data_IF_665661666521
#
_entry.id   IF_665661666521
#
_cell.length_a   1.000
_cell.length_b   1.000
_cell.length_c   1.000
_cell.angle_alpha   90.00
_cell.angle_beta   90.00
_cell.angle_gamma   90.00
#
_symmetry.space_group_name_H-M   'P 1'
#
loop_
_entity.id
_entity.type
_entity.pdbx_description
1 polymer ?
#
# COMPACT_ATOMS: atom_id res chain seq x y z
N UNK A 1 -11.21 4.78 35.33
CA UNK A 1 -10.62 5.04 34.69
C UNK A 1 -9.85 4.15 32.96
N UNK A 2 -10.66 4.73 32.37
CA UNK A 2 -10.15 3.79 30.80
C UNK A 2 -9.19 4.97 30.41
N UNK A 3 -8.19 4.07 30.05
CA UNK A 3 -6.95 4.87 29.33
C UNK A 3 -7.62 4.60 27.79
N UNK A 4 -8.09 5.48 27.22
CA UNK A 4 -8.19 5.70 25.66
C UNK A 4 -6.72 5.36 25.57
N UNK A 5 -6.95 4.20 24.82
CA UNK A 5 -5.67 3.68 23.30
C UNK A 5 -5.98 4.84 22.27
N UNK A 6 -4.99 6.01 22.60
CA UNK A 6 -4.94 6.94 20.96
C UNK A 6 -4.79 6.21 19.96
N UNK A 7 -5.50 6.01 18.96
CA UNK A 7 -5.39 5.16 17.54
C UNK A 7 -3.08 5.78 17.52
N UNK A 8 -2.59 5.11 17.27
CA UNK A 8 -1.32 5.71 16.50
C UNK A 8 -1.30 6.09 15.26
N UNK A 9 -1.41 7.47 15.24
CA UNK A 9 -1.57 8.14 13.64
C UNK A 9 -0.63 7.52 12.58
N UNK A 10 -0.97 7.07 11.64
CA UNK A 10 -0.08 6.61 10.84
C UNK A 10 0.87 7.49 10.48
N UNK A 11 2.06 6.84 9.74
CA UNK A 11 3.06 7.53 9.48
C UNK A 11 3.73 7.03 7.94
N UNK A 12 4.51 8.03 7.56
CA UNK A 12 4.49 7.75 6.23
C UNK A 12 6.00 6.94 5.65
N UNK A 13 6.54 6.07 7.16
CA UNK A 13 6.96 4.81 6.99
C UNK A 13 5.76 3.98 6.78
N UNK A 14 4.73 3.81 7.55
CA UNK A 14 3.38 2.69 7.49
C UNK A 14 3.04 2.18 5.57
N UNK A 15 3.00 3.98 4.80
CA UNK A 15 2.80 3.41 3.58
C UNK A 15 3.82 2.87 2.41
N UNK A 16 5.23 3.04 3.32
CA UNK A 16 6.34 2.79 2.36
C UNK A 16 6.50 1.24 2.81
N UNK A 17 6.08 1.23 3.72
CA UNK A 17 6.39 -0.76 3.90
C UNK A 17 5.32 -1.06 3.11
N UNK A 18 4.40 -1.00 3.02
CA UNK A 18 3.14 -1.67 2.62
C UNK A 18 3.65 -1.32 0.93
N UNK A 19 4.03 -0.09 0.53
CA UNK A 19 4.27 0.11 -1.21
C UNK A 19 5.41 -1.13 -1.59
N UNK A 20 6.11 -1.00 -0.61
CA UNK A 20 7.51 -2.07 -0.91
C UNK A 20 7.19 -3.24 -0.91
N UNK A 21 6.21 -4.04 0.47
CA UNK A 21 5.58 -5.72 -0.48
C UNK A 21 4.97 -5.45 -1.46
N UNK A 22 4.20 -4.15 -1.55
CA UNK A 22 3.39 -4.63 -3.15
C UNK A 22 4.30 -4.59 -4.01
N UNK A 23 5.90 -4.00 -4.03
CA UNK A 23 6.64 -3.94 -5.04
C UNK A 23 7.36 -5.11 -5.31
N UNK A 24 7.43 -5.95 -4.47
CA UNK A 24 8.13 -7.02 -4.07
C UNK A 24 7.79 -8.31 -4.49
N UNK A 25 6.29 -8.08 -4.32
CA UNK A 25 4.63 -9.79 -4.71
C UNK A 25 5.01 -9.12 -6.46
N UNK A 26 4.42 -8.01 -6.56
CA UNK A 26 4.77 -7.72 -7.98
C UNK A 26 5.86 -8.55 -8.93
N UNK A 27 7.10 -8.51 -8.33
CA UNK A 27 8.07 -8.48 -8.94
C UNK A 27 8.26 -9.84 -9.56
N UNK A 28 7.83 -10.63 -7.77
CA UNK A 28 7.74 -12.08 -7.78
C UNK A 28 7.07 -13.03 -9.05
N UNK A 29 5.63 -11.89 -8.91
CA UNK A 29 4.91 -12.88 -10.05
C UNK A 29 5.00 -12.48 -11.15
N UNK A 30 5.47 -11.27 -11.64
CA UNK A 30 6.09 -11.20 -13.01
C UNK A 30 7.11 -12.06 -13.06
N UNK A 31 8.38 -12.32 -12.31
CA UNK A 31 9.37 -13.61 -13.02
C UNK A 31 8.63 -14.59 -13.15
N UNK A 32 7.89 -15.18 -12.09
CA UNK A 32 6.72 -16.65 -12.51
C UNK A 32 5.61 -16.58 -13.44
N UNK A 33 5.31 -15.61 -14.07
CA UNK A 33 4.40 -15.51 -15.45
C UNK A 33 4.79 -15.24 -16.41
N UNK A 34 6.04 -15.84 -16.89
CA UNK A 34 6.87 -15.19 -18.13
C UNK A 34 5.91 -15.21 -19.29
N UNK A 35 6.21 -14.68 -20.24
CA UNK A 35 5.99 -13.06 -20.47
C UNK A 35 4.23 -13.09 -20.68
N UNK A 36 3.31 -12.75 -20.13
CA UNK A 36 1.64 -12.96 -20.37
C UNK A 36 1.56 -11.42 -20.41
N UNK A 37 2.23 -10.66 -20.58
CA UNK A 37 2.33 -9.16 -20.70
C UNK A 37 2.43 -8.26 -19.23
N UNK A 38 3.10 -7.20 -19.56
CA UNK A 38 3.03 -6.07 -17.94
C UNK A 38 2.09 -5.32 -17.71
N UNK A 39 0.65 -5.79 -18.54
CA UNK A 39 -0.58 -4.61 -18.05
C UNK A 39 -1.16 -4.87 -16.59
N UNK A 40 -1.57 -5.93 -16.21
CA UNK A 40 -1.81 -6.57 -14.55
C UNK A 40 -0.72 -5.83 -13.35
N UNK A 41 0.36 -6.08 -13.95
CA UNK A 41 1.73 -5.38 -13.10
C UNK A 41 1.73 -4.04 -13.06
N UNK A 42 1.70 -3.51 -14.13
CA UNK A 42 1.69 -1.79 -14.27
C UNK A 42 0.66 -1.28 -13.89
N UNK A 43 -1.01 -1.69 -13.80
CA UNK A 43 -1.93 -1.17 -13.35
C UNK A 43 -1.95 -1.24 -11.96
N UNK A 44 -1.52 -2.21 -10.82
CA UNK A 44 -1.39 -2.45 -9.66
C UNK A 44 -0.14 -1.63 -9.36
N UNK A 45 0.86 -1.83 -9.84
CA UNK A 45 1.94 -1.01 -9.24
C UNK A 45 1.82 0.94 -9.68
N UNK A 46 1.27 1.11 -10.26
CA UNK A 46 0.27 2.56 -10.63
C UNK A 46 -0.10 2.99 -9.56
N UNK A 47 -1.37 1.90 -9.33
CA UNK A 47 -2.64 1.91 -8.19
C UNK A 47 -1.52 2.18 -7.04
N UNK A 48 -0.87 1.14 -6.32
CA UNK A 48 0.14 1.42 -5.28
C UNK A 48 0.90 2.56 -4.93
N UNK A 49 1.97 3.20 -5.72
CA UNK A 49 2.52 4.36 -6.02
C UNK A 49 1.64 5.44 -5.95
N UNK A 50 0.31 5.41 -6.45
CA UNK A 50 -0.68 6.58 -6.25
C UNK A 50 -1.16 6.40 -5.02
N UNK A 51 -1.45 5.34 -3.79
CA UNK A 51 -1.89 5.74 -3.02
C UNK A 51 -0.68 5.79 -1.71
N UNK A 52 0.50 5.52 -2.20
CA UNK A 52 1.17 5.79 -1.55
C UNK A 52 1.88 7.34 -1.70
N UNK A 53 1.77 7.83 -3.00
CA UNK A 53 2.06 9.16 -2.39
C UNK A 53 0.73 10.21 -2.34
N UNK A 54 -0.56 9.80 -2.16
CA UNK A 54 -1.58 10.35 -1.91
C UNK A 54 -1.07 10.40 0.04
N UNK A 55 -0.95 9.39 0.48
CA UNK A 55 -0.71 9.12 1.62
C UNK A 55 0.05 10.06 2.76
N UNK A 56 1.11 9.96 1.72
CA UNK A 56 2.34 10.98 2.06
C UNK A 56 2.28 12.46 2.28
N UNK A 57 1.25 13.36 0.93
CA UNK A 57 0.92 14.34 0.74
C UNK A 57 -0.34 14.71 1.72
N UNK A 58 -1.19 13.63 2.35
CA UNK A 58 -2.01 14.02 3.29
C UNK A 58 -1.34 14.21 4.70
N UNK A 59 -0.73 12.93 4.94
CA UNK A 59 0.55 13.64 6.05
C UNK A 59 1.09 14.65 6.06
N UNK A 60 1.33 15.32 5.20
CA UNK A 60 2.35 16.40 5.08
C UNK A 60 1.35 17.81 4.90
N UNK A 61 0.23 17.29 4.65
CA UNK A 61 -0.92 18.21 4.72
C UNK A 61 -1.62 18.37 6.16
N UNK A 62 -0.95 17.64 7.27
CA UNK A 62 -1.67 17.31 8.11
C UNK A 62 -3.34 16.64 8.74
N UNK A 63 -3.76 16.29 7.48
CA UNK A 63 -5.18 15.76 6.68
C UNK A 63 -5.33 14.14 7.48
N UNK A 64 -5.10 13.75 9.09
CA UNK A 64 -5.29 12.03 9.30
C UNK A 64 -6.07 11.50 8.80
N UNK A 65 -7.53 11.83 8.52
CA UNK A 65 -8.12 11.66 7.88
C UNK A 65 -8.42 10.77 6.67
N UNK A 66 -7.79 11.73 5.55
CA UNK A 66 -6.95 11.13 4.18
C UNK A 66 -5.79 10.46 4.33
N UNK A 67 -5.31 10.45 4.98
CA UNK A 67 -3.69 9.65 5.77
C UNK A 67 -4.43 8.63 5.64
N UNK A 68 -5.17 8.28 6.95
CA UNK A 68 -5.71 6.66 6.88
C UNK A 68 -6.57 5.92 5.54
N UNK A 69 -7.43 7.22 5.42
CA UNK A 69 -8.08 6.36 4.43
C UNK A 69 -6.97 6.00 3.14
N UNK A 70 -5.94 6.73 2.39
CA UNK A 70 -5.18 6.03 1.61
C UNK A 70 -3.99 4.92 2.13
N UNK A 71 -3.83 4.90 3.73
CA UNK A 71 -3.12 3.94 4.24
C UNK A 71 -4.55 2.84 4.11
N UNK A 72 -5.16 2.36 4.32
CA UNK A 72 -6.11 1.19 4.73
C UNK A 72 -6.12 0.90 2.68
N UNK A 73 -6.86 2.12 1.79
CA UNK A 73 -6.54 1.15 0.55
C UNK A 73 -5.38 0.62 0.14
N UNK A 74 -4.19 1.24 0.70
CA UNK A 74 -2.79 0.39 -0.08
C UNK A 74 -2.78 -0.66 0.70
N UNK A 75 -3.54 -1.05 2.64
CA UNK A 75 -3.34 -2.18 3.17
C UNK A 75 -4.61 -3.40 1.99
N UNK A 76 -5.25 -2.89 1.70
CA UNK A 76 -6.01 -3.80 0.62
C UNK A 76 -5.73 -4.20 -0.79
N UNK A 77 -4.83 -3.43 -1.54
CA UNK A 77 -3.95 -3.89 -2.67
C UNK A 77 -2.80 -4.55 -1.44
N UNK A 78 -2.22 -4.29 -0.85
CA UNK A 78 -1.10 -5.11 -0.11
C UNK A 78 -1.85 -7.07 -0.19
N UNK A 79 -3.17 -6.95 0.61
CA UNK A 79 -4.19 -7.95 0.74
C UNK A 79 -4.48 -9.30 -0.25
N UNK A 80 -4.53 -8.29 -1.85
CA UNK A 80 -4.45 -8.72 -2.63
C UNK A 80 -3.47 -9.50 -3.16
N UNK A 81 -2.24 -8.93 -2.56
CA UNK A 81 -1.22 -9.84 -3.53
C UNK A 81 -0.18 -10.50 -2.18
N UNK A 82 -1.35 -10.83 -1.18
CA UNK A 82 -0.58 -11.27 -0.02
C UNK A 82 -1.27 -12.91 -0.33
N UNK A 83 -2.56 -12.70 -0.68
CA UNK A 83 -3.16 -14.26 -1.06
C UNK A 83 -2.59 -14.98 -2.33
N UNK A 84 -1.91 -14.65 -2.12
CA UNK A 84 -0.48 -15.55 -3.67
C UNK A 84 0.13 -15.99 -2.82
N UNK A 85 -0.03 -16.89 -1.72
CA UNK A 85 0.77 -18.28 -1.16
C UNK A 85 0.44 -19.18 -1.74
N UNK A 86 1.75 -19.52 -2.75
CA UNK A 86 1.33 -21.31 -3.49
C UNK A 86 1.99 -22.00 -2.19
#
# INVERSE_FOLDING_TARGET
MTKEARPVASTIQDGAKLYGFIDDRLDEKLREEHPHGREPYADAWRKAHRLQQAHANALSAGDAAAAEHHLQALRDVASEWAGHSG
#
